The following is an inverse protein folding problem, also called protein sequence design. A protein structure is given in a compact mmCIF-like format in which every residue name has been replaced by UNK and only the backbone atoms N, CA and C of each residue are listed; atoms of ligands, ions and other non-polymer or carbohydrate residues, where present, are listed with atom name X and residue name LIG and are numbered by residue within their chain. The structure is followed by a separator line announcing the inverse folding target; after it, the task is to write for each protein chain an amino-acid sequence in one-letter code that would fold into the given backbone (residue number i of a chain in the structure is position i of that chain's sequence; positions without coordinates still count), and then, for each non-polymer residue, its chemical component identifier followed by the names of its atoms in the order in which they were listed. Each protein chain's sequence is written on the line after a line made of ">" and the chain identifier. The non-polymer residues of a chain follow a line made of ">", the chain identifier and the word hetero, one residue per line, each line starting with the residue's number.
data_IF_760388188580
#
_entry.id   IF_760388188580
#
_cell.length_a   1.000
_cell.length_b   1.000
_cell.length_c   1.000
_cell.angle_alpha   90.00
_cell.angle_beta   90.00
_cell.angle_gamma   90.00
#
_symmetry.space_group_name_H-M   'P 1'
#
loop_
_entity.id
_entity.type
_entity.pdbx_description
1 polymer ?
#
# COMPACT_ATOMS: atom_id res chain seq x y z
N UNK A 1 21.78 -12.98 21.32
CA UNK A 1 21.09 -13.25 20.32
C UNK A 1 19.55 -12.51 20.47
N UNK A 2 20.00 -11.47 19.44
CA UNK A 2 18.16 -10.43 18.64
C UNK A 2 18.42 -10.33 17.44
N UNK A 3 17.63 -11.58 16.65
CA UNK A 3 17.30 -10.79 15.44
C UNK A 3 16.48 -10.16 15.08
N UNK A 4 16.75 -8.75 14.92
CA UNK A 4 16.17 -8.21 14.04
C UNK A 4 14.77 -8.44 13.45
N UNK A 5 13.24 -8.37 14.17
CA UNK A 5 12.45 -8.82 13.00
C UNK A 5 12.42 -8.02 11.83
N UNK A 6 13.25 -7.88 11.15
CA UNK A 6 12.69 -7.26 9.93
C UNK A 6 11.38 -7.67 9.22
N UNK A 7 10.94 -6.09 9.91
CA UNK A 7 9.19 -6.19 9.09
C UNK A 7 9.40 -6.16 8.02
N UNK A 8 9.01 -7.15 6.89
CA UNK A 8 8.63 -7.29 5.52
C UNK A 8 8.20 -5.84 5.19
N UNK A 9 8.88 -4.58 4.30
CA UNK A 9 8.54 -3.72 3.89
C UNK A 9 7.05 -3.55 3.42
N UNK A 10 5.72 -3.70 3.56
CA UNK A 10 4.92 -3.88 3.00
C UNK A 10 4.08 -2.32 1.91
N UNK A 11 4.68 -3.24 0.85
CA UNK A 11 4.18 -1.96 -0.39
C UNK A 11 3.04 -1.12 -0.16
N UNK A 12 3.04 0.26 -0.26
CA UNK A 12 1.39 0.64 -0.56
C UNK A 12 0.48 0.09 -1.63
N UNK A 13 1.12 -0.39 -2.28
CA UNK A 13 0.79 -1.38 -3.52
C UNK A 13 -0.01 -2.16 -2.82
N UNK A 14 0.25 -3.35 -1.99
CA UNK A 14 -0.67 -4.00 -1.42
C UNK A 14 -1.98 -3.89 -0.67
N UNK A 15 -2.61 -2.83 -0.47
CA UNK A 15 -3.42 -2.14 0.03
C UNK A 15 -4.67 -1.94 -1.01
N UNK A 16 -5.72 -2.39 -0.48
CA UNK A 16 -7.10 -2.14 -0.78
C UNK A 16 -7.44 -0.70 0.09
N UNK A 17 -8.33 0.23 -0.60
CA UNK A 17 -8.59 1.00 0.41
C UNK A 17 -10.22 1.88 0.13
N UNK A 18 -11.04 2.22 0.47
CA UNK A 18 -12.04 2.76 0.07
C UNK A 18 -12.09 4.17 -0.44
N UNK A 19 -12.85 4.26 -1.81
CA UNK A 19 -13.00 6.08 -2.14
C UNK A 19 -14.22 6.76 -1.38
N UNK A 20 -14.54 7.72 -1.74
CA UNK A 20 -15.63 8.63 -1.25
C UNK A 20 -16.52 8.07 -1.59
N UNK A 21 -16.83 7.31 -2.25
CA UNK A 21 -17.89 6.57 -2.42
C UNK A 21 -18.31 5.54 -1.70
N UNK A 22 -17.63 5.03 -1.05
CA UNK A 22 -17.24 3.48 -0.76
C UNK A 22 -16.65 2.55 -1.07
N UNK A 23 -16.46 2.65 -2.46
CA UNK A 23 -15.81 1.82 -3.41
C UNK A 23 -14.61 1.52 -3.23
N UNK A 24 -14.51 -0.30 -3.53
CA UNK A 24 -13.25 -0.74 -2.99
C UNK A 24 -12.15 -0.06 -4.35
N UNK A 25 -10.99 0.59 -3.74
CA UNK A 25 -9.61 0.53 -4.62
C UNK A 25 -8.38 -0.24 -4.34
N UNK A 26 -8.25 -1.08 -5.31
CA UNK A 26 -6.64 -1.33 -4.98
C UNK A 26 -5.52 -0.58 -5.74
N UNK A 27 -4.52 -0.15 -5.01
CA UNK A 27 -3.48 0.23 -5.10
C UNK A 27 -2.58 -0.10 -5.65
N UNK A 28 -2.49 -1.63 -6.29
CA UNK A 28 -1.35 -2.52 -7.20
C UNK A 28 -2.03 -1.80 -8.35
N UNK A 29 -2.89 -1.14 -8.70
CA UNK A 29 -3.16 -0.33 -10.63
C UNK A 29 -2.23 0.56 -10.19
N UNK A 30 -2.31 1.09 -9.55
CA UNK A 30 -0.88 2.13 -9.56
C UNK A 30 0.60 2.16 -9.72
N UNK A 31 1.43 0.72 -9.57
CA UNK A 31 2.62 0.45 -9.61
C UNK A 31 2.76 0.88 -11.09
N UNK A 32 4.30 1.21 -10.88
CA UNK A 32 4.89 2.25 -12.43
C UNK A 32 4.88 3.78 -12.78
N UNK A 33 3.88 3.88 -11.94
CA UNK A 33 3.14 5.75 -11.26
C UNK A 33 3.50 6.21 -10.46
N UNK A 34 3.85 7.57 -10.42
CA UNK A 34 3.85 8.41 -9.08
C UNK A 34 2.74 8.52 -8.48
N UNK A 35 2.49 8.49 -7.61
CA UNK A 35 1.66 9.03 -6.72
C UNK A 35 2.13 9.85 -5.57
N UNK A 36 1.17 10.94 -5.24
CA UNK A 36 1.40 12.05 -4.58
C UNK A 36 0.10 11.13 -3.26
N UNK A 37 0.78 11.28 -1.79
CA UNK A 37 -0.51 10.96 -0.92
C UNK A 37 -0.15 12.02 0.02
N UNK A 38 -1.84 12.53 0.97
CA UNK A 38 -1.72 13.35 1.54
C UNK A 38 -2.84 13.29 2.62
#
# INVERSE_FOLDING_TARGET
>A
MGASHSISENSIYEFTVKDAKGRDVNLSSYKGKVLIVV
#
